data_IF_461619341357
#
_entry.id   IF_461619341357
#
_cell.length_a   1.000
_cell.length_b   1.000
_cell.length_c   1.000
_cell.angle_alpha   90.00
_cell.angle_beta   90.00
_cell.angle_gamma   90.00
#
_symmetry.space_group_name_H-M   'P 1'
#
loop_
_entity.id
_entity.type
_entity.pdbx_description
1 polymer ?
#
# COMPACT_ATOMS: atom_id res chain seq x y z
N UNK A 1 -21.54 -12.56 -21.37
CA UNK A 1 -21.17 -11.31 -20.59
C UNK A 1 -20.77 -11.76 -19.29
N UNK A 2 -19.76 -11.61 -18.77
CA UNK A 2 -19.34 -11.81 -16.99
C UNK A 2 -20.09 -11.18 -16.14
N UNK A 3 -21.14 -11.89 -15.48
CA UNK A 3 -21.67 -10.69 -14.17
C UNK A 3 -20.63 -10.97 -13.04
N UNK A 4 -20.84 -9.61 -12.55
CA UNK A 4 -19.27 -10.05 -11.27
C UNK A 4 -20.80 -8.96 -10.08
N UNK A 5 -20.01 -9.79 -8.29
CA UNK A 5 -21.28 -9.34 -7.07
C UNK A 5 -20.10 -7.83 -6.42
N UNK A 6 -21.06 -7.20 -6.03
CA UNK A 6 -20.34 -5.74 -4.92
C UNK A 6 -21.42 -5.69 -4.27
N UNK A 7 -21.19 -4.46 -3.72
CA UNK A 7 -22.23 -3.78 -2.89
C UNK A 7 -21.75 -2.54 -3.19
N UNK A 8 -23.68 -2.26 -3.15
CA UNK A 8 -24.32 -1.06 -3.68
C UNK A 8 -24.61 -0.01 -2.71
N UNK A 9 -24.17 1.49 -2.62
CA UNK A 9 -24.73 2.64 -1.87
C UNK A 9 -25.15 3.20 -2.53
N UNK A 10 -26.30 4.12 -2.19
CA UNK A 10 -27.44 5.19 -2.69
C UNK A 10 -28.19 5.98 -1.59
N UNK A 11 -28.79 6.85 -2.15
CA UNK A 11 -29.25 7.56 -1.44
C UNK A 11 -30.75 7.27 -0.39
N UNK A 12 -31.38 6.25 -1.33
CA UNK A 12 -32.37 5.06 -0.87
C UNK A 12 -32.01 3.82 -0.15
N UNK A 13 -30.99 3.76 0.02
CA UNK A 13 -30.35 2.30 -0.09
C UNK A 13 -29.91 2.24 1.91
N UNK A 14 -29.76 1.35 2.05
CA UNK A 14 -29.53 1.72 3.60
C UNK A 14 -27.71 2.09 4.14
N UNK A 15 -27.68 2.56 5.23
CA UNK A 15 -25.89 2.90 4.94
C UNK A 15 -25.02 1.56 4.82
N UNK A 16 -25.30 0.84 5.48
CA UNK A 16 -24.24 -0.28 5.02
C UNK A 16 -23.92 -1.06 3.86
N UNK A 17 -25.04 -0.30 2.72
CA UNK A 17 -24.78 -0.97 1.14
C UNK A 17 -25.37 -1.87 1.70
N UNK A 18 -26.30 -2.56 -0.28
CA UNK A 18 -26.84 -3.96 -0.58
C UNK A 18 -26.01 -4.49 -1.30
N UNK A 19 -26.10 -6.37 -1.31
CA UNK A 19 -25.38 -6.89 -2.47
C UNK A 19 -26.46 -6.45 -3.55
N UNK A 20 -25.37 -6.28 -4.38
CA UNK A 20 -25.53 -6.14 -6.24
C UNK A 20 -24.83 -7.16 -7.28
N UNK A 21 -25.48 -7.26 -8.18
CA UNK A 21 -24.60 -7.95 -9.26
C UNK A 21 -24.58 -6.86 -10.71
N UNK A 22 -23.74 -6.78 -11.11
CA UNK A 22 -23.37 -5.81 -11.92
C UNK A 22 -22.74 -6.50 -13.65
N UNK A 23 -23.11 -5.88 -14.44
CA UNK A 23 -22.33 -6.47 -15.66
C UNK A 23 -22.23 -5.01 -16.55
N UNK A 24 -21.30 -5.21 -17.96
CA UNK A 24 -20.97 -4.08 -18.56
C UNK A 24 -22.27 -4.13 -19.55
N UNK A 25 -22.79 -3.03 -19.79
CA UNK A 25 -23.63 -2.63 -20.88
C UNK A 25 -22.62 -2.40 -22.38
N UNK A 26 -23.63 -2.61 -23.59
CA UNK A 26 -22.48 -2.42 -24.89
C UNK A 26 -22.28 -0.65 -24.99
N UNK A 27 -22.91 0.29 -24.13
CA UNK A 27 -22.62 1.03 -24.65
C UNK A 27 -21.75 1.85 -23.43
N UNK A 28 -20.71 0.29 -22.53
CA UNK A 28 -20.05 1.37 -20.93
C UNK A 28 -20.42 1.60 -20.22
N UNK A 29 -21.72 1.19 -19.43
CA UNK A 29 -22.20 1.74 -19.13
C UNK A 29 -22.14 0.24 -17.59
N UNK A 30 -22.79 0.41 -16.58
CA UNK A 30 -22.69 -1.32 -15.61
C UNK A 30 -24.57 -0.85 -15.48
N UNK A 31 -24.85 -2.21 -15.64
CA UNK A 31 -26.16 -2.65 -15.48
C UNK A 31 -26.07 -3.28 -13.78
N UNK A 32 -26.92 -2.98 -12.78
CA UNK A 32 -26.49 -3.40 -11.84
C UNK A 32 -28.03 -3.79 -11.47
N UNK A 33 -27.86 -5.23 -10.72
CA UNK A 33 -29.17 -6.00 -10.40
C UNK A 33 -29.26 -6.10 -8.94
N UNK A 34 -29.95 -5.19 -8.26
CA UNK A 34 -30.49 -5.58 -6.85
C UNK A 34 -32.28 -5.98 -6.51
N UNK A 35 -32.77 -7.28 -5.81
CA UNK A 35 -33.66 -7.50 -5.46
C UNK A 35 -34.98 -7.52 -6.61
N UNK A 36 -34.40 -7.95 -7.82
CA UNK A 36 -35.01 -8.06 -8.65
C UNK A 36 -35.45 -6.62 -9.65
N UNK A 37 -34.67 -5.68 -9.14
CA UNK A 37 -34.57 -4.63 -9.57
C UNK A 37 -33.29 -4.19 -10.57
N UNK A 38 -33.57 -3.75 -11.68
CA UNK A 38 -32.26 -3.06 -12.42
C UNK A 38 -31.94 -1.93 -12.46
N UNK A 39 -31.01 -1.02 -12.29
CA UNK A 39 -30.54 -0.09 -12.38
C UNK A 39 -29.01 0.35 -13.21
N UNK A 40 -29.50 0.99 -14.11
CA UNK A 40 -27.84 1.65 -15.13
C UNK A 40 -27.32 2.59 -14.78
N UNK A 41 -26.50 2.51 -14.61
CA UNK A 41 -25.61 3.80 -14.71
C UNK A 41 -24.58 3.53 -15.59
N UNK A 42 -24.44 5.43 -15.98
CA UNK A 42 -23.98 6.06 -17.07
C UNK A 42 -23.01 6.81 -16.38
N UNK A 43 -22.25 7.38 -17.01
CA UNK A 43 -21.13 8.53 -17.13
C UNK A 43 -20.44 8.04 -15.55
N UNK A 44 -19.88 6.88 -15.55
CA UNK A 44 -19.11 6.25 -14.51
C UNK A 44 -17.83 6.62 -14.18
N UNK A 45 -17.38 7.15 -12.87
CA UNK A 45 -16.16 7.42 -12.35
C UNK A 45 -15.29 6.15 -11.50
N UNK A 46 -14.43 6.13 -12.52
CA UNK A 46 -13.62 4.81 -11.64
C UNK A 46 -12.76 5.10 -10.64
N UNK A 47 -12.36 4.57 -9.84
CA UNK A 47 -11.54 4.93 -8.82
C UNK A 47 -11.09 3.13 -8.24
N UNK A 48 -9.47 3.14 -7.33
CA UNK A 48 -9.13 2.36 -6.70
C UNK A 48 -9.81 2.56 -5.32
N UNK A 49 -10.15 1.84 -4.60
CA UNK A 49 -10.79 1.88 -3.41
C UNK A 49 -10.15 0.73 -2.66
N UNK A 50 -11.19 0.61 -0.76
CA UNK A 50 -10.73 0.13 -0.41
C UNK A 50 -9.69 0.09 0.54
N UNK A 51 -9.09 -0.62 1.65
CA UNK A 51 -7.78 -0.50 2.17
C UNK A 51 -6.70 -0.95 1.49
N UNK A 52 -5.71 -0.21 1.39
CA UNK A 52 -4.52 -0.43 0.01
C UNK A 52 -4.91 -0.46 -1.47
N UNK A 53 -5.81 0.43 -1.65
CA UNK A 53 -6.60 0.14 -3.18
C UNK A 53 -6.86 -1.27 -3.71
N UNK A 54 -7.25 -2.09 -2.64
CA UNK A 54 -7.31 -3.55 -3.05
C UNK A 54 -8.77 -3.68 -3.93
N UNK A 55 -9.67 -2.78 -3.69
CA UNK A 55 -11.21 -2.73 -4.25
C UNK A 55 -10.93 -1.69 -5.49
N UNK A 56 -12.30 -1.51 -6.47
CA UNK A 56 -12.71 -0.94 -7.27
C UNK A 56 -13.47 0.19 -7.07
N UNK A 57 -13.83 0.91 -7.30
CA UNK A 57 -15.27 1.94 -7.09
C UNK A 57 -15.28 2.65 -8.02
N UNK A 58 -17.26 2.24 -8.41
CA UNK A 58 -17.39 2.50 -9.41
C UNK A 58 -18.41 3.52 -9.04
N UNK A 59 -18.70 5.26 -9.48
CA UNK A 59 -19.69 5.72 -9.15
C UNK A 59 -20.24 7.09 -10.20
N UNK A 60 -21.15 7.09 -9.79
CA UNK A 60 -22.34 8.07 -10.66
C UNK A 60 -23.19 9.14 -9.87
N UNK A 61 -23.73 9.70 -10.77
CA UNK A 61 -25.01 10.63 -10.10
C UNK A 61 -25.79 10.63 -11.24
N UNK A 62 -27.02 9.97 -10.44
CA UNK A 62 -28.25 10.05 -11.14
C UNK A 62 -29.22 11.69 -10.42
N UNK A 63 -31.11 11.61 -11.11
CA UNK A 63 -31.70 12.06 -10.41
C UNK A 63 -32.05 11.93 -9.26
N UNK A 64 -31.98 10.85 -8.62
CA UNK A 64 -32.43 10.39 -6.78
C UNK A 64 -30.52 11.23 -6.06
N UNK A 65 -29.47 11.04 -6.57
CA UNK A 65 -28.39 10.99 -5.72
C UNK A 65 -27.22 10.63 -6.21
N UNK A 66 -26.10 10.65 -5.53
CA UNK A 66 -24.75 9.77 -6.17
C UNK A 66 -24.82 8.61 -5.53
N UNK A 67 -24.44 7.71 -6.09
CA UNK A 67 -24.66 6.21 -5.91
C UNK A 67 -22.78 5.92 -5.84
N UNK A 68 -22.92 4.47 -5.39
CA UNK A 68 -21.25 3.98 -5.51
C UNK A 68 -21.29 2.49 -5.80
N UNK A 69 -20.88 1.71 -6.25
CA UNK A 69 -20.66 0.51 -6.30
C UNK A 69 -19.10 0.15 -6.15
N UNK A 70 -19.03 -0.96 -5.13
CA UNK A 70 -17.97 -1.28 -4.48
C UNK A 70 -17.25 -2.93 -4.84
N UNK A 71 -16.31 -3.40 -5.37
CA UNK A 71 -15.61 -4.53 -5.81
C UNK A 71 -14.56 -4.88 -4.80
N UNK A 72 -15.12 -5.48 -3.87
CA UNK A 72 -14.10 -5.81 -2.95
C UNK A 72 -13.31 -7.22 -3.26
N UNK A 73 -14.28 -8.23 -3.76
CA UNK A 73 -13.87 -9.83 -3.84
C UNK A 73 -12.49 -9.59 -4.99
N UNK A 74 -11.45 -10.02 -5.31
CA UNK A 74 -10.93 -10.77 -6.17
C UNK A 74 -11.52 -11.03 -7.56
N UNK A 75 -12.50 -12.08 -7.69
CA UNK A 75 -12.26 -12.57 -8.76
C UNK A 75 -13.49 -11.73 -9.31
N UNK A 76 -14.56 -11.12 -8.15
CA UNK A 76 -15.39 -10.27 -9.16
C UNK A 76 -14.94 -9.14 -9.69
N UNK A 77 -13.49 -8.72 -9.36
CA UNK A 77 -12.75 -7.82 -10.22
C UNK A 77 -11.97 -8.13 -11.13
N UNK A 78 -11.70 -9.34 -11.55
CA UNK A 78 -11.57 -10.28 -12.34
C UNK A 78 -11.82 -10.40 -13.76
N UNK A 79 -13.50 -11.09 -12.87
CA UNK A 79 -14.38 -11.08 -14.37
C UNK A 79 -14.71 -9.28 -14.64
N UNK A 80 -14.72 -8.36 -13.76
CA UNK A 80 -15.30 -6.94 -14.15
C UNK A 80 -13.85 -6.64 -15.05
N UNK A 81 -12.59 -6.40 -15.06
CA UNK A 81 -11.58 -6.09 -15.92
C UNK A 81 -11.73 -7.21 -17.28
N UNK A 82 -11.98 -8.68 -17.10
CA UNK A 82 -12.28 -9.36 -18.31
C UNK A 82 -13.00 -8.90 -19.71
N UNK A 83 -14.37 -8.44 -19.09
CA UNK A 83 -15.22 -8.58 -19.24
C UNK A 83 -15.61 -6.41 -19.94
N UNK A 84 -14.36 -6.01 -19.39
CA UNK A 84 -14.26 -4.26 -19.29
C UNK A 84 -14.47 -3.64 -20.43
N UNK A 85 -15.73 -2.74 -21.58
CA UNK A 85 -15.14 -2.09 -22.52
C UNK A 85 -13.94 -1.14 -22.77
N UNK A 86 -13.32 -1.26 -23.95
CA UNK A 86 -12.27 -0.70 -24.19
C UNK A 86 -11.76 1.06 -23.79
N UNK A 87 -13.36 1.65 -23.77
CA UNK A 87 -13.43 3.11 -23.18
C UNK A 87 -12.67 3.38 -21.74
N UNK A 88 -12.79 2.22 -20.98
CA UNK A 88 -12.84 1.80 -19.65
C UNK A 88 -11.18 0.68 -19.43
N UNK A 89 -10.61 0.87 -19.96
CA UNK A 89 -9.16 0.04 -19.87
C UNK A 89 -8.17 0.49 -19.23
N UNK A 90 -8.06 1.97 -20.25
CA UNK A 90 -6.91 2.56 -19.36
C UNK A 90 -7.47 2.92 -17.98
N UNK A 91 -8.34 3.90 -17.45
CA UNK A 91 -8.58 3.79 -15.96
C UNK A 91 -8.47 2.65 -15.44
N UNK A 92 -9.37 1.79 -15.89
CA UNK A 92 -9.24 0.52 -14.66
C UNK A 92 -7.90 -0.66 -14.76
N UNK A 93 -6.84 -0.20 -15.77
CA UNK A 93 -5.64 -0.57 -15.45
C UNK A 93 -4.74 0.79 -14.45
N UNK A 94 -5.37 1.83 -14.28
CA UNK A 94 -4.72 2.99 -13.42
C UNK A 94 -5.61 2.72 -12.42
N UNK A 95 -6.55 2.16 -12.29
CA UNK A 95 -6.98 1.69 -10.99
C UNK A 95 -6.74 0.27 -9.78
N UNK A 96 -6.29 -0.43 -11.39
CA UNK A 96 -5.48 -1.72 -10.84
C UNK A 96 -4.52 -1.54 -10.54
N UNK A 97 -3.22 -0.37 -11.20
CA UNK A 97 -2.08 -0.69 -10.71
C UNK A 97 -1.56 0.38 -9.52
N UNK A 98 -2.54 1.11 -8.90
CA UNK A 98 -2.40 1.97 -7.57
C UNK A 98 -1.81 0.88 -6.52
N UNK A 99 -2.41 -0.68 -6.25
CA UNK A 99 -2.13 -1.86 -5.56
C UNK A 99 -1.11 -1.87 -5.51
N UNK A 100 -0.08 -1.85 -6.68
CA UNK A 100 1.60 -2.37 -6.76
C UNK A 100 2.20 -1.30 -6.27
N UNK A 101 1.56 -0.15 -6.62
CA UNK A 101 2.44 1.29 -5.93
C UNK A 101 2.71 1.08 -4.50
N UNK A 102 1.56 1.24 -3.69
CA UNK A 102 1.31 1.23 -2.24
C UNK A 102 2.19 0.38 -1.84
N UNK A 103 2.05 -1.40 -2.38
CA UNK A 103 2.66 -2.11 -1.67
C UNK A 103 4.43 -2.15 -2.01
N UNK A 104 4.63 -1.93 -2.78
CA UNK A 104 6.15 -1.29 -3.21
C UNK A 104 6.72 -0.09 -2.16
N UNK A 105 5.93 0.72 -2.13
CA UNK A 105 6.17 1.54 -1.29
C UNK A 105 6.46 1.06 0.50
N UNK A 106 5.38 0.18 0.90
CA UNK A 106 5.21 -0.24 2.04
C UNK A 106 6.43 -1.41 2.55
N UNK A 107 6.62 -1.98 1.35
CA UNK A 107 7.97 -2.93 1.71
C UNK A 107 9.42 -1.90 1.71
N UNK A 108 9.14 -1.06 0.77
CA UNK A 108 10.72 -0.35 0.46
C UNK A 108 10.69 0.52 2.00
N UNK A 109 9.96 1.11 2.32
CA UNK A 109 9.52 1.43 4.22
C UNK A 109 10.53 0.44 5.07
N UNK A 110 9.45 -0.57 5.15
CA UNK A 110 9.73 -1.48 6.06
C UNK A 110 11.33 -1.99 5.61
N UNK A 111 11.92 -2.27 3.96
CA UNK A 111 13.73 -2.79 4.52
C UNK A 111 14.05 -1.62 5.30
N UNK A 112 13.98 -0.32 5.01
CA UNK A 112 14.22 1.21 4.89
C UNK A 112 14.49 1.21 6.52
N UNK A 113 13.56 0.75 7.26
CA UNK A 113 13.31 0.17 9.15
C UNK A 113 14.26 -0.50 9.03
N UNK A 114 14.19 -1.96 8.86
CA UNK A 114 14.89 -2.49 9.10
C UNK A 114 16.35 -2.52 8.99
N UNK A 115 17.15 -1.73 8.00
CA UNK A 115 18.44 -0.88 7.60
C UNK A 115 18.66 -0.04 8.65
N UNK A 116 17.92 0.51 9.27
CA UNK A 116 18.39 1.83 9.90
C UNK A 116 18.05 1.11 11.35
N UNK A 117 17.88 0.20 11.96
CA UNK A 117 18.04 -0.62 13.17
C UNK A 117 19.05 -1.63 12.83
N UNK A 118 19.49 -2.06 11.66
CA UNK A 118 20.54 -3.12 11.77
C UNK A 118 22.09 -2.50 11.91
N UNK A 119 21.77 -1.15 11.49
CA UNK A 119 22.81 0.04 10.90
C UNK A 119 23.77 0.08 12.62
N UNK A 120 23.13 0.22 13.33
CA UNK A 120 23.90 0.67 14.83
C UNK A 120 23.98 -0.62 15.42
N UNK A 121 23.56 -1.49 15.16
CA UNK A 121 23.69 -3.01 15.81
C UNK A 121 25.27 -3.88 15.31
N UNK A 122 25.27 -3.20 14.01
CA UNK A 122 26.34 -3.89 13.10
C UNK A 122 27.52 -2.83 13.50
N UNK A 123 27.42 -1.40 14.16
CA UNK A 123 28.52 -0.68 14.24
C UNK A 123 28.95 -1.01 15.66
N UNK A 124 28.12 -1.14 16.63
CA UNK A 124 28.31 -1.58 18.30
C UNK A 124 28.84 -3.14 17.71
N UNK A 125 28.64 -4.15 16.61
CA UNK A 125 29.46 -4.98 16.86
C UNK A 125 31.22 -4.72 16.34
N UNK A 126 30.85 -4.14 15.28
CA UNK A 126 32.13 -3.69 14.52
C UNK A 126 32.90 -3.34 15.70
N UNK A 127 32.28 -2.28 16.76
CA UNK A 127 32.71 -1.62 18.04
C UNK A 127 34.01 -2.23 18.82
N UNK A 128 33.15 -3.58 19.05
CA UNK A 128 33.96 -4.68 20.36
C UNK A 128 34.56 -5.66 19.57
N UNK A 129 34.77 -5.72 18.26
CA UNK A 129 35.77 -6.85 17.30
C UNK A 129 37.19 -5.75 17.36
N UNK A 130 36.84 -4.40 17.15
CA UNK A 130 38.40 -3.55 17.16
C UNK A 130 38.74 -3.10 18.21
N UNK A 131 38.00 -3.49 19.29
CA UNK A 131 38.28 -2.33 20.41
C UNK A 131 39.92 -3.09 20.70
N UNK A 132 40.42 -4.33 20.71
CA UNK A 132 41.87 -4.97 21.25
C UNK A 132 42.77 -4.20 20.37
N UNK A 133 42.24 -3.85 19.17
CA UNK A 133 43.00 -3.54 18.11
C UNK A 133 43.37 -1.83 18.26
N UNK A 134 42.05 -1.54 18.61
CA UNK A 134 42.54 0.20 19.09
C UNK A 134 43.29 0.42 20.20
N UNK A 135 43.01 -0.25 21.21
CA UNK A 135 43.79 -0.30 22.13
C UNK A 135 45.36 -0.38 22.33
N UNK A 136 45.72 -1.50 21.78
CA UNK A 136 47.21 -1.50 21.15
C UNK A 136 47.51 -0.24 20.62
N UNK A 137 46.59 -0.01 19.40
CA UNK A 137 47.23 1.09 18.67
C UNK A 137 47.00 2.56 19.61
N UNK A 138 45.92 2.98 20.26
CA UNK A 138 46.70 4.05 21.63
C UNK A 138 47.99 3.91 22.15
N UNK A 139 48.24 2.79 22.76
CA UNK A 139 49.44 1.97 23.65
C UNK A 139 50.11 2.48 22.99
N UNK A 140 50.43 1.63 21.73
CA UNK A 140 51.49 2.72 20.78
C UNK A 140 52.45 3.63 20.28
N UNK A 141 51.11 5.09 20.73
CA UNK A 141 51.18 6.13 20.31
C UNK A 141 51.61 7.03 21.77
N UNK A 142 51.28 6.64 22.79
CA UNK A 142 51.77 7.32 23.92
C UNK A 142 53.12 7.18 24.01
N UNK A 143 53.97 8.33 23.82
CA UNK A 143 55.71 8.25 24.11
C UNK A 143 55.76 8.01 25.39
N UNK A 144 56.98 7.03 25.24
CA UNK A 144 57.65 6.88 27.16
C UNK A 144 57.86 8.08 27.70
N UNK A 145 57.83 9.03 27.15
CA UNK A 145 58.03 10.19 28.16
C UNK A 145 56.98 11.01 29.32
N UNK A 146 55.85 10.41 28.73
CA UNK A 146 54.03 10.57 29.23
C UNK A 146 53.95 9.38 30.50
N UNK A 147 54.29 8.19 30.31
CA UNK A 147 54.43 7.70 31.04
C UNK A 147 54.97 7.61 32.31
N UNK A 148 56.53 8.04 32.13
CA UNK A 148 57.56 8.36 33.61
C UNK A 148 56.89 9.57 34.33
N UNK A 149 56.07 10.42 33.73
CA UNK A 149 55.71 11.98 34.47
C UNK A 149 54.54 11.36 35.39
N UNK A 150 53.84 10.43 35.09
CA UNK A 150 52.58 9.90 35.56
C UNK A 150 52.95 9.07 36.57
N UNK A 151 54.03 8.35 35.92
CA UNK A 151 54.52 7.34 37.39
C UNK A 151 54.98 8.26 38.62
N UNK A 152 55.81 9.25 38.50
CA UNK A 152 56.27 9.95 39.54
C UNK A 152 55.29 11.27 40.19
N UNK A 153 54.52 11.36 39.34
CA UNK A 153 53.02 11.94 40.33
C UNK A 153 52.12 11.17 40.72
N UNK A 154 52.32 9.64 40.87
CA UNK A 154 51.44 9.04 41.60
C UNK A 154 52.23 8.41 42.61
N UNK A 155 53.53 8.40 42.83
CA UNK A 155 54.39 8.37 44.07
C UNK A 155 55.10 9.50 44.50
N UNK A 156 54.16 10.59 44.75
CA UNK A 156 54.26 12.44 45.37
C UNK A 156 53.36 12.28 46.28
#
# INVERSE_FOLDING_TARGET
MSAFAGRLFGPDLPGAGVEATARWDNDGGLVLSHAGRELMAAGLSIDAAGFNAAGLRFSWQDEAGKHSFFLEAEEARADCLAGAPAQHAARLAAAAGMRGRVERRFRFGWAALFLLLLLPVLALGAFFLAQDDLADWVVRRIPYEQEARLGDLALS
#
